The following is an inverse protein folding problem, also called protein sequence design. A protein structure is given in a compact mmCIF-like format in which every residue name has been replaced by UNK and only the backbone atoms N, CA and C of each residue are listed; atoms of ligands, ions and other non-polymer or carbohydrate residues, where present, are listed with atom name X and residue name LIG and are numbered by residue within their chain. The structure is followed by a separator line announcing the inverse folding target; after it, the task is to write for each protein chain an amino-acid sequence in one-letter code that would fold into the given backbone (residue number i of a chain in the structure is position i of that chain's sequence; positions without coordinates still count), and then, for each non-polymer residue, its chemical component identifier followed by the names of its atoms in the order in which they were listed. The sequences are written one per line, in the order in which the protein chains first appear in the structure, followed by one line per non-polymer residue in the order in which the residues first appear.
data_IF_597253604208
#
_entry.id   IF_597253604208
#
_cell.length_a   1.000
_cell.length_b   1.000
_cell.length_c   1.000
_cell.angle_alpha   90.00
_cell.angle_beta   90.00
_cell.angle_gamma   90.00
#
_symmetry.space_group_name_H-M   'P 1'
#
loop_
_entity.id
_entity.type
_entity.pdbx_description
1 polymer ?
#
# COMPACT_ATOMS: atom_id res chain seq x y z
N UNK A 1 6.16 0.85 12.27
CA UNK A 1 5.38 2.40 11.06
C UNK A 1 3.74 1.27 11.06
N UNK A 2 2.43 2.69 11.30
CA UNK A 2 0.99 2.25 10.89
C UNK A 2 0.88 1.78 9.53
N UNK A 3 -0.34 0.28 9.47
CA UNK A 3 -0.61 0.27 8.53
C UNK A 3 -2.06 -0.25 9.06
N UNK A 4 -2.44 0.19 7.65
CA UNK A 4 -4.00 -0.35 7.05
C UNK A 4 -4.53 -1.34 6.38
N UNK A 5 -5.12 -2.23 6.40
CA UNK A 5 -5.24 -3.55 6.14
C UNK A 5 -7.12 -3.96 5.58
N UNK A 6 -7.47 -3.89 4.48
CA UNK A 6 -8.42 -4.57 4.02
C UNK A 6 -8.86 -5.50 2.88
N UNK A 7 -10.09 -6.31 3.15
CA UNK A 7 -10.64 -6.91 2.90
C UNK A 7 -9.65 -8.32 3.03
N UNK A 8 -8.92 -9.01 3.98
CA UNK A 8 -8.22 -9.96 4.22
C UNK A 8 -8.84 -11.27 4.48
N UNK A 9 -8.33 -12.35 3.38
CA UNK A 9 -8.94 -13.48 3.64
C UNK A 9 -8.11 -14.68 4.22
N UNK A 10 -8.27 -15.25 4.40
CA UNK A 10 -7.30 -16.09 5.38
C UNK A 10 -7.64 -17.08 4.95
N UNK A 11 -8.37 -17.60 4.11
CA UNK A 11 -8.46 -18.73 2.95
C UNK A 11 -8.10 -18.51 1.83
N UNK A 12 -7.83 -17.51 1.69
CA UNK A 12 -6.94 -17.57 0.16
C UNK A 12 -5.78 -16.79 0.31
N UNK A 13 -4.84 -16.70 1.15
CA UNK A 13 -3.52 -16.17 1.63
C UNK A 13 -2.55 -15.91 0.88
N UNK A 14 -2.03 -17.06 0.48
CA UNK A 14 -1.11 -17.85 -0.59
C UNK A 14 -1.46 -17.44 -1.97
N UNK A 15 -3.14 -17.13 -2.71
CA UNK A 15 -3.06 -16.70 -4.04
C UNK A 15 -4.21 -15.45 -3.73
N UNK A 16 -5.05 -14.73 -2.81
CA UNK A 16 -5.11 -13.30 -2.94
C UNK A 16 -4.10 -12.23 -3.54
N UNK A 17 -5.44 -11.57 -4.93
CA UNK A 17 -4.19 -10.36 -4.67
C UNK A 17 -4.04 -9.21 -3.76
N UNK A 18 -3.03 -8.57 -3.50
CA UNK A 18 -2.58 -7.64 -2.90
C UNK A 18 -2.25 -6.73 -3.76
N UNK A 19 -2.94 -5.44 -2.95
CA UNK A 19 -2.47 -4.24 -3.80
C UNK A 19 -2.14 -3.26 -2.21
N UNK A 20 -0.71 -2.87 -2.86
CA UNK A 20 0.21 -2.29 -1.84
C UNK A 20 0.08 -1.01 -2.64
N UNK A 21 -0.71 -0.04 -1.66
CA UNK A 21 -0.82 1.15 -2.14
C UNK A 21 -0.15 2.65 -1.14
N UNK A 22 0.66 2.97 -2.14
CA UNK A 22 1.07 4.13 -1.90
C UNK A 22 0.65 5.57 -1.53
N UNK A 23 -0.01 6.22 -0.59
CA UNK A 23 -0.67 7.51 -0.97
C UNK A 23 -0.26 8.42 -1.43
N UNK A 24 -0.58 9.14 -2.02
CA UNK A 24 -0.12 10.53 -2.52
C UNK A 24 0.13 11.85 -1.40
N UNK A 25 0.43 13.38 -1.81
CA UNK A 25 0.27 14.01 -1.06
C UNK A 25 1.51 15.09 -0.49
N UNK A 26 2.67 14.89 -1.56
CA UNK A 26 4.08 15.18 -1.17
C UNK A 26 4.47 15.30 0.20
N UNK A 27 4.37 13.99 0.68
CA UNK A 27 4.99 13.81 2.18
C UNK A 27 4.13 15.11 3.23
N UNK A 28 3.21 15.31 3.14
CA UNK A 28 2.16 16.31 4.15
C UNK A 28 1.52 15.66 4.87
N UNK A 29 0.46 15.23 4.25
CA UNK A 29 -1.00 14.96 4.45
C UNK A 29 -1.43 13.51 4.56
N UNK A 30 -2.05 13.34 5.15
CA UNK A 30 -2.69 12.12 5.97
C UNK A 30 -3.47 11.71 4.75
N UNK A 31 -3.85 10.45 4.34
CA UNK A 31 -5.07 10.22 3.47
C UNK A 31 -6.26 10.47 4.04
N UNK A 32 -7.18 11.18 3.46
CA UNK A 32 -8.59 11.77 3.41
C UNK A 32 -9.66 10.53 3.79
N UNK A 33 -10.61 10.83 4.58
CA UNK A 33 -11.70 9.58 4.45
C UNK A 33 -12.02 8.95 3.22
N UNK A 34 -12.20 9.89 1.70
CA UNK A 34 -12.27 9.82 0.64
C UNK A 34 -11.33 9.05 0.17
N UNK A 35 -10.26 9.48 0.15
CA UNK A 35 -9.35 8.19 0.19
C UNK A 35 -9.37 6.84 0.38
N UNK A 36 -9.72 6.44 1.62
CA UNK A 36 -10.11 5.52 2.42
C UNK A 36 -11.43 4.84 1.75
N UNK A 37 -11.98 5.44 1.65
CA UNK A 37 -13.55 5.14 1.25
C UNK A 37 -13.30 4.44 -0.25
N UNK A 38 -12.18 4.94 -1.46
CA UNK A 38 -12.50 4.55 -2.27
C UNK A 38 -11.45 3.42 -2.30
N UNK A 39 -10.63 2.80 -1.52
CA UNK A 39 -9.65 1.60 -1.41
C UNK A 39 -10.63 0.97 -0.96
N UNK A 40 -11.40 0.83 0.24
CA UNK A 40 -12.74 -0.02 0.55
C UNK A 40 -12.74 -0.57 -0.75
N UNK A 41 -14.00 -0.35 -1.42
CA UNK A 41 -14.58 0.25 -2.69
C UNK A 41 -14.10 -0.84 -3.68
N UNK A 42 -12.20 -0.28 -3.73
CA UNK A 42 -11.33 -1.25 -4.69
C UNK A 42 -11.01 -2.61 -4.14
N UNK A 43 -10.88 -2.42 -3.00
CA UNK A 43 -10.57 -3.88 -2.26
C UNK A 43 -11.86 -5.09 -2.71
N UNK A 44 -12.97 -4.53 -2.14
CA UNK A 44 -14.36 -5.58 -2.68
C UNK A 44 -14.36 -5.77 -3.88
N UNK A 45 -14.68 -4.71 -4.75
CA UNK A 45 -14.77 -4.85 -6.26
C UNK A 45 -13.77 -5.75 -6.63
N UNK A 46 -12.13 -5.51 -6.37
CA UNK A 46 -11.19 -6.55 -7.12
C UNK A 46 -10.75 -7.95 -6.34
N UNK A 47 -11.79 -8.21 -5.16
CA UNK A 47 -11.56 -9.72 -4.16
C UNK A 47 -10.22 -9.14 -3.93
N UNK A 48 -9.11 -8.19 -3.47
CA UNK A 48 -8.29 -7.77 -3.38
C UNK A 48 -7.81 -7.69 -1.70
N UNK A 49 -6.66 -8.26 -1.26
CA UNK A 49 -6.59 -7.25 -0.11
C UNK A 49 -5.29 -5.84 -0.15
N UNK A 50 -6.51 -4.80 0.47
CA UNK A 50 -5.40 -3.70 0.64
C UNK A 50 -4.30 -3.74 1.11
N UNK A 51 -3.18 -3.24 0.95
CA UNK A 51 -2.19 -2.90 2.39
C UNK A 51 -1.90 -1.43 1.99
N UNK A 52 -1.98 -0.66 2.99
CA UNK A 52 -1.85 1.15 3.43
C UNK A 52 -1.06 1.51 4.25
N UNK A 53 0.45 1.58 4.07
CA UNK A 53 1.42 2.31 4.90
C UNK A 53 1.08 3.17 5.48
N UNK A 54 1.51 3.84 6.08
CA UNK A 54 1.06 5.28 6.57
C UNK A 54 2.84 5.55 7.02
N UNK A 55 3.06 6.02 6.07
CA UNK A 55 4.81 6.47 6.48
C UNK A 55 5.52 7.49 7.26
N UNK A 56 6.39 7.59 7.59
CA UNK A 56 7.14 8.72 8.29
C UNK A 56 7.08 10.24 7.13
N UNK A 57 7.12 11.18 7.54
CA UNK A 57 6.82 12.53 6.47
C UNK A 57 7.13 13.50 6.65
N UNK A 58 7.85 14.31 5.35
CA UNK A 58 8.90 15.44 5.43
C UNK A 58 8.03 16.88 6.45
N UNK A 59 8.80 17.75 6.85
CA UNK A 59 10.15 17.94 7.17
C UNK A 59 10.64 17.08 8.26
N UNK A 60 9.89 16.28 8.91
CA UNK A 60 10.23 15.80 9.92
C UNK A 60 10.95 14.63 9.87
N UNK A 61 10.44 13.87 8.19
CA UNK A 61 11.16 12.76 7.86
C UNK A 61 11.48 12.40 6.75
N UNK A 62 13.03 12.45 6.44
CA UNK A 62 13.88 12.24 4.77
C UNK A 62 13.05 10.72 4.13
N UNK A 63 13.80 10.87 3.14
CA UNK A 63 13.41 9.51 2.10
C UNK A 63 14.12 8.50 2.79
N UNK A 64 15.34 8.61 3.36
CA UNK A 64 16.36 7.39 3.53
C UNK A 64 15.45 6.98 4.89
N UNK A 65 14.39 7.78 5.46
CA UNK A 65 13.98 6.68 6.56
C UNK A 65 12.54 6.35 6.54
N UNK A 66 11.82 6.89 5.39
CA UNK A 66 10.82 6.32 4.99
C UNK A 66 10.73 4.97 3.90
N UNK A 67 11.58 4.92 3.17
CA UNK A 67 12.25 4.07 2.17
C UNK A 67 12.25 2.95 2.74
N UNK A 68 13.41 2.42 3.64
CA UNK A 68 13.74 1.11 4.39
C UNK A 68 12.70 0.53 4.63
N UNK A 69 11.54 1.50 5.68
CA UNK A 69 10.09 1.06 5.72
C UNK A 69 9.31 0.66 4.90
N UNK A 70 9.27 0.94 3.69
CA UNK A 70 8.62 0.53 3.02
C UNK A 70 9.03 -0.69 2.21
N UNK A 71 10.57 -0.32 2.23
CA UNK A 71 11.19 -2.28 1.77
C UNK A 71 10.58 -3.36 2.62
N UNK A 72 11.17 -3.13 4.02
CA UNK A 72 10.83 -4.06 4.90
C UNK A 72 9.20 -4.27 4.76
N UNK A 73 8.58 -3.55 4.85
CA UNK A 73 6.94 -4.15 4.96
C UNK A 73 6.88 -5.03 3.48
N UNK A 74 7.18 -4.62 2.13
CA UNK A 74 7.23 -5.58 1.05
C UNK A 74 7.74 -6.86 1.32
N UNK A 75 8.65 -6.75 2.13
CA UNK A 75 9.58 -8.00 2.25
C UNK A 75 8.86 -9.19 3.53
N UNK A 76 8.05 -8.58 4.02
CA UNK A 76 7.04 -8.97 4.73
C UNK A 76 5.85 -9.66 3.93
N UNK A 77 5.54 -9.00 2.91
CA UNK A 77 4.41 -9.33 2.80
C UNK A 77 4.36 -10.55 1.50
N UNK A 78 5.96 -10.53 0.79
CA UNK A 78 6.48 -11.33 0.23
C UNK A 78 6.66 -12.86 0.70
N UNK A 79 6.83 -12.69 1.80
CA UNK A 79 6.70 -14.13 2.79
C UNK A 79 5.63 -15.23 2.63
N UNK A 80 3.93 -14.07 2.83
CA UNK A 80 3.10 -15.49 2.78
C UNK A 80 2.37 -14.77 1.26
N UNK A 81 2.40 -14.19 0.42
CA UNK A 81 2.55 -13.52 -1.09
C UNK A 81 2.87 -14.06 -2.09
N UNK A 82 3.11 -14.45 -3.36
CA UNK A 82 3.08 -14.70 -4.35
C UNK A 82 3.90 -13.58 -5.26
N UNK A 83 5.61 -12.77 -5.33
CA UNK A 83 5.09 -11.24 -5.85
C UNK A 83 4.45 -11.40 -7.34
N UNK A 84 4.36 -12.10 -8.21
CA UNK A 84 2.83 -12.52 -9.12
C UNK A 84 1.43 -11.44 -8.68
N UNK A 85 1.46 -11.91 -7.43
CA UNK A 85 -0.22 -11.61 -7.05
C UNK A 85 0.00 -9.77 -6.29
N UNK A 86 1.44 -9.71 -5.99
CA UNK A 86 1.31 -8.19 -5.74
C UNK A 86 1.05 -7.09 -6.74
N UNK A 87 0.70 -5.99 -6.37
CA UNK A 87 0.29 -4.70 -7.55
C UNK A 87 0.72 -4.03 -7.14
N UNK A 88 1.62 -3.22 -7.07
CA UNK A 88 2.44 -1.69 -6.32
C UNK A 88 1.09 -0.25 -6.74
N UNK A 89 0.09 0.24 -6.20
CA UNK A 89 -0.33 1.05 -6.76
C UNK A 89 -0.07 2.43 -6.08
N UNK A 90 -0.39 3.56 -6.95
CA UNK A 90 0.15 4.81 -6.38
C UNK A 90 -1.13 6.10 -6.29
N UNK A 91 -1.11 6.84 -5.47
CA UNK A 91 -2.48 7.86 -5.23
C UNK A 91 -1.66 8.90 -6.02
N UNK A 92 -1.78 9.61 -6.54
CA UNK A 92 -0.80 10.73 -7.54
C UNK A 92 -1.48 11.62 -7.33
N UNK A 93 -0.03 12.68 -6.33
CA UNK A 93 0.18 13.72 -6.65
C UNK A 93 1.70 14.02 -7.19
N UNK A 94 2.35 12.82 -8.08
CA UNK A 94 3.23 13.02 -8.56
C UNK A 94 3.10 11.45 -9.76
N UNK A 95 2.73 11.28 -10.91
CA UNK A 95 2.92 10.55 -11.66
C UNK A 95 4.21 9.84 -12.34
N UNK A 96 4.34 8.58 -11.71
CA UNK A 96 5.57 6.97 -12.36
C UNK A 96 4.51 5.96 -12.07
N UNK A 97 4.15 5.42 -13.19
CA UNK A 97 3.77 3.78 -13.37
C UNK A 97 4.99 3.47 -13.44
N UNK A 98 5.09 1.65 -12.62
CA UNK A 98 6.22 1.50 -13.28
C UNK A 98 5.32 0.16 -13.60
N UNK A 99 5.28 -0.81 -14.27
CA UNK A 99 5.02 -2.19 -15.13
C UNK A 99 6.58 -2.56 -15.26
N UNK A 100 6.46 -3.60 -14.90
CA UNK A 100 8.00 -4.75 -15.18
C UNK A 100 6.96 -6.03 -16.06
#
# INVERSE_FOLDING_TARGET
MQVHSWNENPNKEANQKVIFYLHGGSYLNNPTTYHIDMLKTLSTSLDAKIILPIYPKAPTYTYDVAMPKLVDLYRDILQSTAAQNITIMGGLSTWLSFSS
#
